data_IF_091217912947
#
_entry.id   IF_091217912947
#
_cell.length_a   1.000
_cell.length_b   1.000
_cell.length_c   1.000
_cell.angle_alpha   90.00
_cell.angle_beta   90.00
_cell.angle_gamma   90.00
#
_symmetry.space_group_name_H-M   'P 1'
#
loop_
_entity.id
_entity.type
_entity.pdbx_description
1 polymer ?
#
# COMPACT_ATOMS: atom_id res chain seq x y z
N UNK A 1 -11.74 -6.88 -2.31
CA UNK A 1 -12.99 -6.88 -2.14
C UNK A 1 -13.66 -6.26 -1.46
N UNK A 2 -14.73 -6.06 -1.73
CA UNK A 2 -15.79 -4.70 -1.67
C UNK A 2 -17.06 -5.68 -0.48
N UNK A 3 -17.34 -5.54 0.17
CA UNK A 3 -18.38 -5.87 1.49
C UNK A 3 -19.64 -5.29 1.33
N UNK A 4 -19.50 -3.56 1.04
CA UNK A 4 -20.45 -2.21 1.16
C UNK A 4 -20.48 -2.08 -0.47
N UNK A 5 -21.61 -1.00 -0.64
CA UNK A 5 -21.34 -0.35 -2.05
C UNK A 5 -20.93 0.84 -1.66
N UNK A 6 -20.08 1.34 -2.74
CA UNK A 6 -19.08 2.44 -2.93
C UNK A 6 -20.19 3.12 -3.84
N UNK A 7 -19.88 4.54 -4.22
CA UNK A 7 -20.09 5.39 -5.15
C UNK A 7 -19.39 6.46 -5.36
N UNK A 8 -19.29 7.42 -6.33
CA UNK A 8 -18.51 9.13 -6.48
C UNK A 8 -18.34 9.66 -4.81
N UNK A 9 -19.67 10.08 -4.35
CA UNK A 9 -19.95 10.43 -3.32
C UNK A 9 -20.16 9.53 -1.49
N UNK A 10 -19.93 8.58 -1.79
CA UNK A 10 -19.49 7.21 -0.76
C UNK A 10 -18.63 6.51 -0.67
N UNK A 11 -17.12 6.84 -0.88
CA UNK A 11 -15.71 6.11 -0.88
C UNK A 11 -15.78 5.48 -1.72
N UNK A 12 -16.08 5.58 -2.57
CA UNK A 12 -14.93 4.95 -3.99
C UNK A 12 -13.97 5.31 -4.21
N UNK A 13 -13.09 4.23 -4.81
CA UNK A 13 -12.01 4.27 -4.70
C UNK A 13 -12.19 5.12 -6.22
N UNK A 14 -10.80 6.20 -6.33
CA UNK A 14 -10.84 6.85 -7.49
C UNK A 14 -9.47 6.52 -7.66
N UNK A 15 -8.94 6.63 -8.97
CA UNK A 15 -7.59 6.11 -9.87
C UNK A 15 -7.24 7.16 -10.93
N UNK A 16 -6.30 7.51 -11.11
CA UNK A 16 -5.70 8.46 -12.37
C UNK A 16 -4.95 7.11 -13.36
N UNK A 17 -5.82 6.98 -14.06
CA UNK A 17 -5.12 5.68 -15.20
C UNK A 17 -3.82 6.10 -15.73
N UNK A 18 -3.14 5.31 -16.05
CA UNK A 18 -1.72 5.34 -16.35
C UNK A 18 -0.95 5.76 -15.51
N UNK A 19 -0.95 6.31 -14.46
CA UNK A 19 -0.11 6.84 -13.63
C UNK A 19 1.17 6.10 -12.85
N UNK A 20 0.81 4.69 -13.01
CA UNK A 20 2.01 3.99 -12.78
C UNK A 20 3.05 3.58 -13.68
N UNK A 21 3.14 4.12 -14.70
CA UNK A 21 4.11 4.37 -15.90
C UNK A 21 4.61 5.63 -16.30
N UNK A 22 6.15 5.62 -15.93
CA UNK A 22 6.79 6.54 -16.79
C UNK A 22 6.96 7.84 -17.53
N UNK A 23 7.22 8.59 -17.84
CA UNK A 23 7.46 9.58 -16.74
C UNK A 23 6.68 10.06 -16.28
N UNK A 24 5.09 9.74 -16.63
CA UNK A 24 3.55 10.22 -15.78
C UNK A 24 3.52 9.82 -14.33
N UNK A 25 4.16 9.09 -13.94
CA UNK A 25 4.21 8.60 -12.42
C UNK A 25 5.04 9.72 -11.88
N UNK A 26 6.00 10.29 -12.08
CA UNK A 26 6.90 11.06 -11.73
C UNK A 26 6.69 12.52 -11.75
N UNK A 27 5.52 12.67 -12.66
CA UNK A 27 5.46 13.80 -12.84
C UNK A 27 4.13 14.55 -11.78
N UNK A 28 3.58 13.11 -10.98
CA UNK A 28 2.16 12.87 -9.89
C UNK A 28 3.10 13.07 -9.06
N UNK A 29 4.30 12.67 -8.71
CA UNK A 29 4.99 13.48 -7.33
C UNK A 29 4.15 14.29 -6.78
N UNK A 30 4.03 15.51 -6.38
CA UNK A 30 3.96 16.22 -5.69
C UNK A 30 2.41 16.07 -5.04
N UNK A 31 1.62 15.05 -5.46
CA UNK A 31 0.28 14.01 -4.81
C UNK A 31 0.62 13.67 -3.61
N UNK A 32 2.28 12.78 -3.88
CA UNK A 32 2.48 11.55 -2.94
C UNK A 32 3.40 12.60 -2.26
N UNK A 33 4.11 13.26 -2.18
CA UNK A 33 4.80 14.31 -1.33
C UNK A 33 3.77 15.46 -0.37
N UNK A 34 2.35 15.68 -0.89
CA UNK A 34 1.69 16.03 -0.15
C UNK A 34 1.03 15.01 0.82
N UNK A 35 0.69 13.93 0.66
CA UNK A 35 0.24 13.15 1.40
C UNK A 35 1.26 12.63 2.43
N UNK A 36 2.03 12.51 1.81
CA UNK A 36 3.15 11.87 3.55
C UNK A 36 3.58 12.85 4.13
N UNK A 37 3.21 14.35 3.93
CA UNK A 37 3.91 15.43 4.46
C UNK A 37 2.30 16.39 5.64
N UNK A 38 1.77 17.11 4.61
CA UNK A 38 1.16 17.94 5.51
C UNK A 38 -0.60 18.41 5.02
N UNK A 39 -0.82 17.16 3.80
CA UNK A 39 -2.25 17.37 3.14
C UNK A 39 -2.80 18.42 3.11
N UNK A 40 -1.88 19.21 2.98
CA UNK A 40 -2.15 20.82 2.41
C UNK A 40 -2.85 20.77 0.87
N UNK A 41 -4.05 21.69 1.03
CA UNK A 41 -4.89 22.26 -0.18
C UNK A 41 -5.02 23.85 -0.69
N UNK A 42 -5.00 24.37 -1.40
CA UNK A 42 -4.18 23.46 -3.00
C UNK A 42 -3.35 22.68 -2.23
N UNK A 43 -3.04 21.36 -3.12
CA UNK A 43 -1.66 20.66 -3.22
C UNK A 43 -0.29 21.77 -3.72
N UNK A 44 0.98 22.15 -3.27
CA UNK A 44 1.75 22.59 -3.53
C UNK A 44 2.95 22.12 -4.76
N UNK A 45 2.67 22.80 -5.68
CA UNK A 45 3.54 22.93 -7.36
C UNK A 45 1.91 22.06 -8.20
N UNK A 46 0.96 21.90 -7.71
CA UNK A 46 -0.01 21.51 -8.32
C UNK A 46 -1.43 22.80 -8.80
N UNK A 47 -1.22 23.01 -7.43
CA UNK A 47 -2.37 24.62 -7.40
C UNK A 47 -3.93 23.63 -7.52
N UNK A 48 -4.31 22.37 -7.35
CA UNK A 48 -5.43 22.00 -6.69
C UNK A 48 -5.32 21.52 -5.64
N UNK A 49 -7.15 21.20 -5.45
CA UNK A 49 -6.74 20.93 -4.05
C UNK A 49 -7.06 19.08 -4.47
N UNK A 50 -6.97 18.13 -3.86
CA UNK A 50 -6.76 16.99 -3.67
C UNK A 50 -7.92 16.12 -4.53
N UNK A 51 -9.11 16.69 -3.74
CA UNK A 51 -10.57 16.37 -4.37
C UNK A 51 -10.72 16.30 -6.01
N UNK A 52 -10.28 17.53 -6.44
CA UNK A 52 -10.72 18.10 -7.53
C UNK A 52 -9.33 17.25 -8.22
N UNK A 53 -8.41 17.06 -8.00
CA UNK A 53 -7.52 16.57 -9.18
C UNK A 53 -8.07 15.06 -10.10
N UNK A 54 -8.03 15.53 -11.12
CA UNK A 54 -8.52 14.34 -12.44
C UNK A 54 -8.56 12.86 -12.57
N UNK A 55 -9.90 12.28 -12.04
CA UNK A 55 -9.12 10.60 -11.80
C UNK A 55 -10.66 9.72 -12.25
N UNK A 56 -10.66 8.63 -12.21
CA UNK A 56 -11.93 7.92 -12.78
C UNK A 56 -12.29 7.24 -11.29
N UNK A 57 -13.55 7.43 -10.52
CA UNK A 57 -14.48 6.76 -9.71
C UNK A 57 -14.59 5.41 -9.72
N UNK A 58 -13.99 4.29 -9.36
CA UNK A 58 -14.69 2.54 -9.16
C UNK A 58 -15.60 2.57 -8.01
N UNK A 59 -16.79 3.15 -8.74
CA UNK A 59 -18.33 2.33 -7.93
C UNK A 59 -18.01 1.08 -7.78
N UNK A 60 -18.57 0.49 -6.68
CA UNK A 60 -18.21 -1.30 -6.35
C UNK A 60 -19.72 -1.19 -5.40
N UNK A 61 -20.23 -3.04 -6.33
CA UNK A 61 -21.23 -3.11 -5.41
C UNK A 61 -20.80 -4.46 -3.99
N UNK A 62 -21.57 -5.06 -3.19
CA UNK A 62 -20.83 -6.11 -2.29
C UNK A 62 -20.49 -7.23 -3.35
N UNK A 63 -19.78 -7.84 -2.98
CA UNK A 63 -18.81 -8.95 -3.75
C UNK A 63 -17.62 -8.53 -4.95
N UNK A 64 -17.34 -7.39 -5.18
CA UNK A 64 -16.93 -6.79 -6.09
C UNK A 64 -15.36 -6.87 -6.01
N UNK A 65 -14.50 -7.00 -6.83
CA UNK A 65 -13.04 -7.38 -6.47
C UNK A 65 -12.18 -6.35 -7.46
N UNK A 66 -11.84 -5.28 -6.82
CA UNK A 66 -10.87 -4.79 -8.04
C UNK A 66 -9.16 -4.61 -6.77
N UNK A 67 -8.55 -4.89 -8.63
CA UNK A 67 -7.33 -5.64 -8.89
C UNK A 67 -6.49 -4.53 -10.00
N UNK A 68 -5.28 -3.85 -8.57
CA UNK A 68 -4.22 -2.79 -9.40
C UNK A 68 -3.16 -2.80 -8.89
N UNK A 69 -2.39 -1.94 -9.59
CA UNK A 69 -0.83 -2.29 -9.44
C UNK A 69 -0.58 -1.10 -7.92
N UNK A 70 -0.05 -1.35 -6.92
CA UNK A 70 0.31 -0.48 -5.85
C UNK A 70 1.00 1.11 -6.16
N UNK A 71 1.81 0.80 -7.44
CA UNK A 71 1.88 2.44 -8.02
C UNK A 71 0.75 3.27 -8.73
N UNK A 72 -0.45 2.59 -8.85
CA UNK A 72 -0.96 3.77 -9.28
C UNK A 72 -1.34 4.50 -8.21
N UNK A 73 -1.50 5.77 -8.99
CA UNK A 73 -2.11 6.78 -7.48
C UNK A 73 -3.85 6.48 -7.51
N UNK A 74 -3.83 6.44 -6.45
CA UNK A 74 -5.43 6.45 -6.12
C UNK A 74 -5.40 6.75 -5.00
N UNK A 75 -6.78 7.27 -4.24
CA UNK A 75 -6.96 7.67 -3.13
C UNK A 75 -8.64 7.83 -2.34
N UNK A 76 -9.15 7.42 -1.75
CA UNK A 76 -10.73 7.60 -1.50
C UNK A 76 -10.99 8.59 -0.46
N UNK A 77 -12.14 9.59 -0.89
CA UNK A 77 -12.68 10.45 -0.74
C UNK A 77 -13.95 10.33 -0.17
N UNK A 78 -14.43 11.33 1.03
CA UNK A 78 -16.04 11.46 1.39
C UNK A 78 -16.23 10.11 1.91
N UNK A 79 -15.13 8.87 2.54
CA UNK A 79 -15.77 7.60 3.06
C UNK A 79 -16.75 7.17 4.24
N UNK A 80 -17.57 6.85 4.46
CA UNK A 80 -18.51 6.72 5.42
C UNK A 80 -18.46 5.48 6.73
N UNK A 81 -18.87 5.61 7.66
CA UNK A 81 -18.72 5.51 8.71
C UNK A 81 -18.99 3.85 8.81
N UNK A 82 -17.96 2.87 9.13
CA UNK A 82 -18.44 1.46 9.13
C UNK A 82 -17.94 0.55 7.77
N UNK A 83 -17.50 1.56 6.66
CA UNK A 83 -17.25 1.01 5.62
C UNK A 83 -15.96 -0.34 5.23
N UNK A 84 -16.63 -1.51 5.14
CA UNK A 84 -16.23 -2.61 5.35
C UNK A 84 -15.35 -3.17 3.50
N UNK A 85 -14.40 -3.78 3.88
CA UNK A 85 -14.02 -4.18 2.83
C UNK A 85 -12.46 -4.71 3.05
N UNK A 86 -11.99 -5.77 2.22
CA UNK A 86 -11.02 -6.73 2.06
C UNK A 86 -9.84 -6.01 1.15
N UNK A 87 -8.84 -5.23 1.94
CA UNK A 87 -7.41 -5.25 1.22
C UNK A 87 -6.79 -6.40 1.44
N UNK A 88 -5.85 -7.40 0.11
CA UNK A 88 -4.99 -8.13 0.31
C UNK A 88 -3.89 -7.37 -0.52
N UNK A 89 -2.37 -7.28 -0.05
CA UNK A 89 -1.61 -6.96 -0.79
C UNK A 89 -0.66 -7.96 -1.12
N UNK A 90 -0.40 -7.79 -2.62
CA UNK A 90 0.90 -8.95 -3.07
C UNK A 90 1.93 -8.39 -3.31
N UNK A 91 3.66 -8.45 -3.34
CA UNK A 91 4.68 -8.60 -4.04
C UNK A 91 5.09 -9.66 -4.65
N UNK A 92 6.27 -9.38 -5.87
CA UNK A 92 6.94 -10.31 -6.22
C UNK A 92 7.75 -10.97 -5.11
N UNK A 93 8.11 -12.30 -5.44
CA UNK A 93 8.76 -12.56 -4.57
C UNK A 93 10.71 -12.02 -5.27
N UNK A 94 11.23 -11.36 -4.22
CA UNK A 94 12.11 -10.52 -4.32
C UNK A 94 13.46 -11.82 -4.52
N UNK A 95 14.08 -11.51 -5.44
CA UNK A 95 15.18 -11.97 -6.20
C UNK A 95 16.43 -12.15 -6.10
N UNK A 96 16.70 -10.53 -6.05
CA UNK A 96 17.73 -9.66 -6.23
C UNK A 96 18.18 -9.10 -4.72
N UNK A 97 19.54 -8.64 -4.56
CA UNK A 97 20.03 -8.41 -3.30
C UNK A 97 18.73 -6.82 -3.13
N UNK A 98 18.90 -6.09 -4.24
CA UNK A 98 18.48 -4.80 -4.08
C UNK A 98 16.35 -4.61 -3.29
N UNK A 99 16.06 -5.96 -4.21
CA UNK A 99 14.65 -5.82 -3.67
C UNK A 99 14.89 -6.72 -2.83
N UNK A 100 15.56 -7.53 -1.84
CA UNK A 100 15.22 -8.02 -0.50
C UNK A 100 15.78 -6.80 -0.07
N UNK A 101 16.15 -5.94 -0.17
CA UNK A 101 17.24 -4.91 0.60
C UNK A 101 15.47 -3.82 1.30
N UNK A 102 14.88 -3.37 -0.26
CA UNK A 102 13.82 -2.97 -0.21
C UNK A 102 12.60 -3.31 0.45
N UNK A 103 12.44 -4.89 0.55
CA UNK A 103 11.32 -6.08 1.56
C UNK A 103 12.01 -5.28 2.99
N UNK A 104 13.08 -5.71 2.85
CA UNK A 104 13.40 -5.24 4.58
C UNK A 104 13.23 -4.17 4.92
N UNK A 105 13.43 -3.60 4.04
CA UNK A 105 13.22 -1.46 4.08
C UNK A 105 12.05 -1.47 4.81
N UNK A 106 11.07 -1.52 3.87
CA UNK A 106 9.34 -1.51 3.84
C UNK A 106 8.81 -2.66 5.26
N UNK A 107 9.54 -3.26 5.36
CA UNK A 107 8.77 -3.97 6.42
C UNK A 107 9.19 -3.79 8.02
N UNK A 108 10.42 -3.25 8.12
CA UNK A 108 10.48 -2.69 9.30
C UNK A 108 10.24 -1.57 9.30
N UNK A 109 9.39 -0.43 8.35
CA UNK A 109 9.14 0.32 9.26
C UNK A 109 7.50 0.52 8.90
N UNK A 110 6.59 -0.49 9.07
CA UNK A 110 5.08 -0.72 9.08
C UNK A 110 4.81 -1.91 9.14
N UNK A 111 3.75 -2.06 10.41
CA UNK A 111 3.29 -3.29 11.02
C UNK A 111 2.34 -3.73 9.70
N UNK A 112 1.95 -3.18 8.87
CA UNK A 112 1.01 -3.64 7.72
C UNK A 112 1.32 -4.80 7.01
N UNK A 113 2.57 -4.80 7.03
CA UNK A 113 3.78 -5.96 6.40
C UNK A 113 3.44 -7.40 6.67
N UNK A 114 3.62 -7.33 8.18
CA UNK A 114 3.16 -8.31 9.31
C UNK A 114 2.03 -9.40 8.91
N UNK A 115 2.81 -10.58 8.71
CA UNK A 115 1.55 -11.43 8.45
C UNK A 115 0.46 -11.61 9.37
N UNK A 116 -0.44 -11.54 9.09
CA UNK A 116 -1.76 -11.86 10.57
C UNK A 116 -1.37 -13.14 10.69
N UNK A 117 -1.84 -13.36 11.95
CA UNK A 117 -1.46 -14.71 12.83
C UNK A 117 -2.41 -15.69 11.78
N UNK A 118 -3.37 -15.74 11.38
CA UNK A 118 -4.41 -17.00 10.70
C UNK A 118 -3.55 -16.91 9.80
N UNK A 119 -2.36 -16.76 8.96
CA UNK A 119 -1.70 -17.16 8.08
C UNK A 119 -0.41 -17.65 8.62
N UNK A 120 0.17 -17.23 9.94
CA UNK A 120 1.32 -17.86 10.25
C UNK A 120 0.99 -19.28 11.09
N UNK A 121 -0.17 -19.27 11.54
CA UNK A 121 -1.10 -20.43 12.21
C UNK A 121 -1.55 -21.38 11.00
N UNK A 122 -1.66 -21.21 9.92
CA UNK A 122 -2.43 -22.03 8.49
C UNK A 122 -1.27 -23.15 8.50
N UNK A 123 -2.80 -24.47 8.21
CA UNK A 123 -1.49 -25.86 7.61
C UNK A 123 -1.49 -25.75 6.44
N UNK A 124 -1.74 -24.77 5.55
CA UNK A 124 -0.98 -24.70 4.07
C UNK A 124 0.03 -24.26 3.95
N UNK A 125 0.15 -25.60 3.46
CA UNK A 125 2.17 -25.12 2.60
C UNK A 125 2.24 -23.97 1.44
N UNK A 126 1.18 -24.14 0.89
CA UNK A 126 1.08 -22.28 -0.12
C UNK A 126 1.06 -21.06 0.72
N UNK A 127 0.43 -21.13 1.81
CA UNK A 127 0.56 -19.93 2.96
C UNK A 127 2.06 -19.92 3.04
N UNK A 128 2.19 -20.76 4.10
CA UNK A 128 3.69 -20.63 4.52
C UNK A 128 4.52 -19.77 2.82
N UNK A 129 4.63 -20.69 2.17
CA UNK A 129 5.26 -20.31 1.17
C UNK A 129 5.55 -18.87 0.47
N UNK A 130 3.91 -18.67 0.89
CA UNK A 130 3.61 -17.12 0.05
C UNK A 130 3.98 -16.04 1.28
N UNK A 131 3.84 -16.23 2.68
CA UNK A 131 4.58 -15.42 3.74
C UNK A 131 6.09 -15.45 4.20
N UNK A 132 6.82 -16.66 2.92
CA UNK A 132 8.17 -16.65 4.38
C UNK A 132 9.18 -15.62 4.29
N UNK A 133 9.01 -14.88 2.72
CA UNK A 133 10.24 -14.03 2.11
C UNK A 133 9.56 -12.63 3.40
N UNK A 134 8.25 -12.49 3.77
CA UNK A 134 8.33 -11.33 4.97
C UNK A 134 8.66 -11.69 6.00
N UNK A 135 8.42 -13.28 6.33
CA UNK A 135 9.29 -13.80 8.14
C UNK A 135 10.73 -13.17 7.77
N UNK A 136 11.57 -13.60 6.83
CA UNK A 136 12.59 -13.80 6.75
C UNK A 136 13.34 -11.84 6.70
N UNK A 137 12.77 -11.26 5.87
CA UNK A 137 12.91 -10.13 6.34
C UNK A 137 13.24 -9.08 7.75
N UNK A 138 11.81 -9.65 7.92
CA UNK A 138 12.02 -9.21 9.63
C UNK A 138 12.58 -9.97 10.64
N UNK A 139 13.31 -11.02 10.70
CA UNK A 139 14.05 -11.65 10.93
C UNK A 139 15.50 -10.77 10.80
N UNK A 140 15.80 -10.69 9.79
CA UNK A 140 17.10 -9.97 9.45
C UNK A 140 16.83 -8.53 9.51
N UNK A 141 15.53 -8.53 9.76
CA UNK A 141 16.09 -6.61 10.75
C UNK A 141 16.22 -6.58 11.57
N UNK A 142 15.28 -7.43 12.84
CA UNK A 142 15.82 -7.88 14.14
C UNK A 142 16.82 -8.31 14.74
N UNK A 143 17.54 -8.89 13.52
CA UNK A 143 19.25 -9.27 13.76
C UNK A 143 19.79 -8.10 13.88
N UNK A 144 19.47 -6.94 12.82
CA UNK A 144 20.46 -6.04 12.37
C UNK A 144 20.49 -5.04 13.98
N UNK A 145 19.02 -4.72 13.76
CA UNK A 145 18.63 -4.26 15.34
C UNK A 145 19.45 -4.55 16.88
N UNK A 146 19.33 -5.74 16.49
CA UNK A 146 19.78 -6.31 17.96
C UNK A 146 21.80 -6.11 17.95
N UNK A 147 22.32 -6.48 16.83
CA UNK A 147 23.73 -6.30 16.22
C UNK A 147 24.31 -4.69 16.91
N UNK A 148 23.03 -3.82 16.41
CA UNK A 148 23.72 -2.17 16.80
C UNK A 148 23.69 -1.96 17.52
N UNK A 149 22.51 -2.43 18.68
CA UNK A 149 22.55 -2.21 20.35
C UNK A 149 23.58 -2.64 20.77
N UNK A 150 24.10 -4.02 20.76
CA UNK A 150 25.56 -4.50 21.17
C UNK A 150 26.70 -3.38 20.90
N UNK A 151 26.94 -2.73 19.60
CA UNK A 151 27.99 -1.91 19.32
C UNK A 151 28.37 -0.96 20.06
N UNK A 152 27.10 -0.41 20.67
CA UNK A 152 26.69 0.95 21.24
C UNK A 152 26.75 0.79 22.34
N UNK A 153 26.95 -0.41 23.28
CA UNK A 153 27.08 -0.51 24.60
C UNK A 153 28.48 -1.15 24.97
#
# INVERSE_FOLDING_TARGET
VYLDKTSVKRGALRVIPGSHKLPFHTDLWPLQANHDRQKENPIPGLGINSKDVPSISLESSPGDLVFFSQSLFHAVFDSFPNRRYIALKFAAEPSTHYEIGSLIKHSGYKSIFEPHPSFTSSKSSRIHSMIRPLREAKARTLLRTLKQNIEEN
#
